data_IF_396840286354
#
_entry.id   IF_396840286354
#
_cell.length_a   1.000
_cell.length_b   1.000
_cell.length_c   1.000
_cell.angle_alpha   90.00
_cell.angle_beta   90.00
_cell.angle_gamma   90.00
#
_symmetry.space_group_name_H-M   'P 1'
#
loop_
_entity.id
_entity.type
_entity.pdbx_description
1 polymer ?
#
# COMPACT_ATOMS: atom_id res chain seq x y z
N UNK A 1 -29.52 -28.81 4.81
CA UNK A 1 -28.92 -27.67 4.40
C UNK A 1 -28.03 -28.01 3.31
N UNK A 2 -28.86 -27.56 2.58
CA UNK A 2 -27.85 -27.89 0.64
C UNK A 2 -26.27 -26.72 0.88
N UNK A 3 -25.09 -27.22 1.35
CA UNK A 3 -23.93 -27.05 1.31
C UNK A 3 -23.84 -26.06 -0.08
N UNK A 4 -24.58 -26.10 -1.33
CA UNK A 4 -24.32 -25.21 -2.30
C UNK A 4 -24.95 -23.86 -2.14
N UNK A 5 -25.33 -23.23 -1.61
CA UNK A 5 -26.38 -22.21 -1.72
C UNK A 5 -25.55 -21.48 -0.60
N UNK A 6 -24.76 -21.79 0.43
CA UNK A 6 -23.51 -21.38 1.56
C UNK A 6 -22.59 -20.90 0.75
N UNK A 7 -21.79 -21.82 -0.04
CA UNK A 7 -20.60 -21.55 -0.59
C UNK A 7 -21.02 -20.68 -2.13
N UNK A 8 -22.07 -20.76 -2.62
CA UNK A 8 -22.66 -19.72 -3.60
C UNK A 8 -22.60 -18.48 -3.33
N UNK A 9 -23.36 -17.89 -1.74
CA UNK A 9 -23.66 -16.76 -1.20
C UNK A 9 -22.23 -16.27 -0.75
N UNK A 10 -21.56 -17.00 -0.22
CA UNK A 10 -20.14 -16.49 0.32
C UNK A 10 -19.03 -16.26 -0.69
N UNK A 11 -18.97 -17.10 -2.01
CA UNK A 11 -18.36 -16.56 -3.06
C UNK A 11 -18.17 -15.25 -3.45
N UNK A 12 -19.68 -14.78 -3.64
CA UNK A 12 -20.40 -14.17 -4.28
C UNK A 12 -19.57 -12.86 -3.05
N UNK A 13 -20.06 -12.83 -2.00
CA UNK A 13 -19.80 -11.75 -1.05
C UNK A 13 -18.79 -12.47 -0.05
N UNK A 14 -17.57 -12.70 -0.20
CA UNK A 14 -16.51 -12.94 0.61
C UNK A 14 -16.44 -12.19 1.77
N UNK A 15 -17.15 -11.24 2.28
CA UNK A 15 -16.79 -10.14 3.34
C UNK A 15 -17.81 -10.41 4.29
N UNK A 16 -18.81 -11.12 4.31
CA UNK A 16 -19.87 -11.58 4.99
C UNK A 16 -19.56 -11.79 6.36
N UNK A 17 -20.34 -11.57 7.78
CA UNK A 17 -19.83 -11.94 8.30
C UNK A 17 -20.38 -13.49 8.59
N UNK A 18 -19.81 -14.23 9.50
CA UNK A 18 -20.76 -15.36 9.96
C UNK A 18 -22.18 -15.27 10.50
N UNK A 19 -22.27 -13.69 10.87
CA UNK A 19 -23.76 -13.66 11.87
C UNK A 19 -24.41 -13.34 10.81
N UNK A 20 -23.38 -12.38 10.02
CA UNK A 20 -24.83 -11.93 8.60
C UNK A 20 -25.53 -13.07 7.96
N UNK A 21 -24.31 -14.25 7.00
CA UNK A 21 -24.39 -15.39 7.02
C UNK A 21 -25.58 -15.88 7.88
N UNK A 22 -25.60 -15.88 8.77
CA UNK A 22 -26.35 -16.68 9.78
C UNK A 22 -27.84 -16.50 9.46
N UNK A 23 -28.27 -15.48 9.57
CA UNK A 23 -28.83 -14.25 9.44
C UNK A 23 -29.80 -14.48 8.19
N UNK A 24 -28.94 -14.45 6.95
CA UNK A 24 -29.50 -14.47 5.40
C UNK A 24 -29.71 -16.00 5.36
N UNK A 25 -29.61 -17.27 5.73
CA UNK A 25 -29.54 -18.20 5.82
C UNK A 25 -30.53 -18.22 6.42
N UNK A 26 -30.96 -18.19 7.87
CA UNK A 26 -31.98 -18.36 8.58
C UNK A 26 -33.40 -17.61 8.16
N UNK A 27 -33.40 -16.70 7.47
CA UNK A 27 -34.59 -15.63 6.55
C UNK A 27 -34.74 -16.52 5.35
N UNK A 28 -33.84 -17.11 5.10
CA UNK A 28 -34.00 -18.14 3.20
C UNK A 28 -35.23 -19.46 3.66
N UNK A 29 -34.51 -20.06 5.31
CA UNK A 29 -34.72 -21.75 4.98
C UNK A 29 -36.17 -21.37 6.34
N UNK A 30 -35.94 -20.41 6.96
CA UNK A 30 -37.02 -20.35 8.04
C UNK A 30 -36.64 -21.30 9.34
N UNK A 31 -35.35 -21.80 9.31
CA UNK A 31 -34.47 -22.39 10.04
C UNK A 31 -33.35 -21.70 11.23
N UNK A 32 -33.64 -21.84 12.34
CA UNK A 32 -32.38 -21.04 13.17
C UNK A 32 -30.85 -21.83 12.51
N UNK A 33 -29.90 -21.06 12.17
CA UNK A 33 -28.88 -21.17 12.14
C UNK A 33 -27.98 -20.64 12.79
N UNK A 34 -26.70 -21.36 13.58
CA UNK A 34 -25.99 -20.77 14.32
C UNK A 34 -24.50 -19.99 13.29
N UNK A 35 -23.48 -19.14 14.13
CA UNK A 35 -22.51 -18.96 13.93
C UNK A 35 -21.64 -20.05 13.43
N UNK A 36 -21.62 -21.06 14.52
CA UNK A 36 -20.64 -22.59 14.13
C UNK A 36 -21.21 -22.99 13.67
N UNK A 37 -22.18 -23.29 13.07
CA UNK A 37 -22.94 -24.15 11.54
C UNK A 37 -22.01 -23.39 10.35
N UNK A 38 -22.33 -22.06 10.56
CA UNK A 38 -21.36 -21.49 9.28
C UNK A 38 -19.69 -21.92 9.32
N UNK A 39 -19.33 -21.48 10.29
CA UNK A 39 -17.79 -22.08 9.93
C UNK A 39 -17.65 -23.01 10.27
N UNK A 40 -18.31 -24.41 10.36
CA UNK A 40 -18.36 -25.88 9.75
C UNK A 40 -18.42 -26.23 9.02
N UNK A 41 -19.49 -25.72 8.24
CA UNK A 41 -20.14 -25.82 6.96
C UNK A 41 -18.87 -25.24 5.75
N UNK A 42 -18.41 -24.11 6.11
CA UNK A 42 -17.99 -23.44 5.53
C UNK A 42 -16.23 -23.76 5.63
N UNK A 43 -15.82 -24.37 6.21
CA UNK A 43 -14.82 -25.19 6.46
C UNK A 43 -14.68 -26.11 5.79
N UNK A 44 -16.34 -27.18 5.97
CA UNK A 44 -16.06 -28.78 4.88
C UNK A 44 -16.04 -28.49 3.84
N UNK A 45 -15.95 -26.90 2.98
CA UNK A 45 -16.26 -27.05 1.76
C UNK A 45 -14.41 -26.01 1.23
N UNK A 46 -13.61 -26.19 2.55
CA UNK A 46 -12.27 -25.37 2.19
C UNK A 46 -12.30 -23.53 2.50
N UNK A 47 -13.35 -22.80 2.90
CA UNK A 47 -13.67 -21.66 2.94
C UNK A 47 -13.13 -21.66 4.17
N UNK A 48 -12.13 -20.66 4.83
CA UNK A 48 -11.53 -20.28 5.89
C UNK A 48 -11.71 -18.71 6.23
N UNK A 49 -12.39 -18.27 7.61
CA UNK A 49 -12.41 -16.47 7.76
C UNK A 49 -10.87 -16.64 7.97
N UNK A 50 -10.12 -15.15 7.18
CA UNK A 50 -8.82 -14.82 7.19
C UNK A 50 -8.59 -13.47 7.04
N UNK A 51 -7.33 -13.11 7.21
CA UNK A 51 -7.36 -11.55 6.95
C UNK A 51 -6.97 -11.10 5.68
N UNK A 52 -7.30 -10.11 4.86
CA UNK A 52 -6.97 -10.34 3.42
C UNK A 52 -5.64 -9.56 3.48
N UNK A 53 -5.04 -9.75 2.26
CA UNK A 53 -4.29 -8.50 1.78
C UNK A 53 -4.29 -7.23 1.92
N UNK A 54 -4.01 -6.34 2.41
CA UNK A 54 -4.12 -4.83 2.04
C UNK A 54 -3.07 -3.93 0.71
N UNK A 55 -3.24 -4.41 -0.31
CA UNK A 55 -2.22 -3.77 -1.18
C UNK A 55 -2.82 -2.67 -2.07
N UNK A 56 -2.75 -2.38 -3.25
CA UNK A 56 -3.29 -1.65 -4.33
C UNK A 56 -2.86 -3.16 -5.59
N UNK A 57 -3.98 -3.44 -5.98
CA UNK A 57 -3.61 -4.39 -7.15
C UNK A 57 -3.05 -4.13 -8.25
N UNK A 58 -2.29 -4.70 -8.43
CA UNK A 58 -1.05 -4.64 -9.90
C UNK A 58 -1.52 -4.66 -11.02
N UNK A 59 -1.69 -3.99 -11.63
CA UNK A 59 -2.14 -4.45 -13.17
C UNK A 59 -1.19 -5.06 -14.02
N UNK A 60 -1.38 -6.18 -15.00
CA UNK A 60 0.00 -6.49 -15.67
C UNK A 60 1.10 -5.32 -16.41
N UNK A 61 0.43 -4.06 -16.83
CA UNK A 61 1.70 -3.33 -16.81
C UNK A 61 2.52 -3.16 -15.84
N UNK A 62 2.42 -3.01 -15.08
CA UNK A 62 3.36 -2.76 -13.41
C UNK A 62 3.43 -3.94 -13.05
N UNK A 63 2.90 -4.83 -12.91
CA UNK A 63 4.10 -6.26 -12.84
C UNK A 63 5.17 -6.02 -14.02
N UNK A 64 4.84 -6.00 -15.04
CA UNK A 64 6.07 -6.11 -16.05
C UNK A 64 7.48 -4.73 -16.07
N UNK A 65 6.88 -3.64 -15.38
CA UNK A 65 7.50 -2.15 -14.88
C UNK A 65 8.68 -2.90 -14.05
N UNK A 66 7.59 -3.53 -13.05
CA UNK A 66 8.54 -4.00 -11.76
C UNK A 66 9.50 -5.07 -11.69
N UNK A 67 9.03 -5.70 -12.88
CA UNK A 67 9.95 -6.92 -13.19
C UNK A 67 11.40 -6.36 -13.57
N UNK A 68 11.13 -5.42 -15.12
CA UNK A 68 12.23 -4.71 -15.47
C UNK A 68 13.04 -3.74 -14.80
N UNK A 69 12.27 -2.66 -13.75
CA UNK A 69 13.21 -2.11 -12.52
C UNK A 69 14.16 -2.64 -11.91
N UNK A 70 13.47 -4.29 -11.13
CA UNK A 70 14.02 -4.98 -10.31
C UNK A 70 15.77 -5.89 -10.94
N UNK A 71 15.43 -6.49 -12.23
CA UNK A 71 16.39 -6.56 -13.15
C UNK A 71 17.64 -5.80 -13.36
N UNK A 72 16.96 -4.76 -13.66
CA UNK A 72 18.08 -3.64 -13.99
C UNK A 72 18.59 -3.15 -12.49
N UNK A 73 18.35 -3.43 -11.64
CA UNK A 73 18.97 -2.70 -10.21
C UNK A 73 19.78 -4.58 -9.34
N UNK A 74 19.34 -5.41 -10.45
CA UNK A 74 19.32 -6.52 -9.11
C UNK A 74 20.99 -6.87 -9.02
N UNK A 75 21.77 -6.30 -10.01
CA UNK A 75 23.48 -6.61 -9.63
C UNK A 75 23.98 -5.26 -9.05
N UNK A 76 23.26 -4.27 -8.51
CA UNK A 76 23.63 -3.03 -8.10
C UNK A 76 24.46 -3.00 -6.50
N UNK A 77 26.04 -2.91 -6.51
CA UNK A 77 26.33 -3.18 -5.50
C UNK A 77 25.99 -2.45 -3.90
N UNK A 78 26.12 -2.61 -2.38
CA UNK A 78 26.16 -1.96 -1.59
C UNK A 78 26.52 -0.42 -1.82
N UNK A 79 27.68 -0.21 -2.33
CA UNK A 79 28.11 0.74 -2.96
C UNK A 79 27.58 1.80 -3.63
N UNK A 80 26.67 1.00 -4.54
CA UNK A 80 25.61 1.72 -5.75
C UNK A 80 24.57 2.27 -4.61
N UNK A 81 24.33 1.32 -4.00
CA UNK A 81 22.77 1.97 -3.02
C UNK A 81 23.39 2.49 -1.70
N UNK A 82 24.21 2.36 -1.31
CA UNK A 82 24.59 3.62 -0.29
C UNK A 82 24.54 5.05 -0.78
N UNK A 83 24.45 5.86 -2.13
CA UNK A 83 24.33 6.88 -2.70
C UNK A 83 22.42 6.98 -2.43
N UNK A 84 21.88 6.20 -2.25
CA UNK A 84 20.53 6.34 -2.86
C UNK A 84 19.80 6.83 -1.56
N UNK A 85 18.70 7.84 -1.22
CA UNK A 85 18.30 8.53 -0.47
C UNK A 85 16.79 8.10 -0.79
N UNK A 86 15.96 7.62 -0.23
CA UNK A 86 14.87 6.67 0.06
C UNK A 86 14.21 7.69 0.76
N UNK A 87 12.75 8.40 0.33
CA UNK A 87 11.69 9.42 0.67
C UNK A 87 10.51 7.86 0.79
N UNK A 88 9.60 9.06 1.63
CA UNK A 88 8.03 8.21 1.70
C UNK A 88 7.17 9.01 2.21
N UNK A 89 6.10 9.17 2.38
CA UNK A 89 4.74 10.19 3.37
C UNK A 89 3.93 8.90 3.80
N UNK A 90 3.70 8.93 4.92
CA UNK A 90 3.20 8.07 6.11
C UNK A 90 1.82 9.22 6.30
N UNK A 91 0.88 8.58 6.33
CA UNK A 91 -0.41 9.10 6.75
C UNK A 91 -0.70 8.34 8.16
N UNK A 92 -0.87 9.48 9.06
CA UNK A 92 -1.25 9.13 10.68
C UNK A 92 -3.01 9.35 10.95
N UNK A 93 -4.06 8.51 10.92
CA UNK A 93 -4.83 9.34 10.95
C UNK A 93 -5.32 8.74 12.75
N UNK A 94 -6.09 9.57 13.59
CA UNK A 94 -6.55 9.42 14.88
C UNK A 94 -7.47 8.13 14.99
N UNK A 95 -8.83 8.07 14.12
CA UNK A 95 -9.40 6.71 13.64
C UNK A 95 -8.72 5.62 13.12
N UNK A 96 -8.45 4.68 14.11
CA UNK A 96 -8.21 3.28 13.58
C UNK A 96 -8.50 2.93 12.15
N UNK A 97 -8.13 2.07 11.52
CA UNK A 97 -8.58 1.37 10.73
C UNK A 97 -8.66 -0.28 11.17
N UNK A 98 -10.12 -0.27 11.52
CA UNK A 98 -10.17 -2.01 12.23
C UNK A 98 -9.86 -2.46 11.17
N UNK A 99 -8.31 -3.46 11.64
CA UNK A 99 -7.82 -4.36 11.28
C UNK A 99 -8.54 -5.83 11.33
N UNK A 100 -10.35 -5.83 11.73
CA UNK A 100 -10.92 -6.56 12.39
C UNK A 100 -11.64 -7.24 10.57
N UNK A 101 -11.37 -6.67 9.78
CA UNK A 101 -12.68 -7.68 8.37
C UNK A 101 -11.65 -8.58 7.86
N UNK A 102 -12.38 -9.60 8.27
CA UNK A 102 -12.44 -10.88 8.01
C UNK A 102 -12.69 -11.69 6.15
N UNK A 103 -12.34 -12.15 5.67
CA UNK A 103 -12.87 -12.48 4.51
C UNK A 103 -12.82 -14.22 4.41
N UNK A 104 -13.24 -15.16 3.48
CA UNK A 104 -13.54 -16.01 3.69
C UNK A 104 -13.13 -16.56 2.11
N UNK A 105 -12.10 -17.06 2.48
CA UNK A 105 -10.79 -17.74 1.47
C UNK A 105 -10.51 -19.18 1.61
N UNK A 106 -9.66 -19.64 0.56
CA UNK A 106 -9.04 -21.01 0.62
C UNK A 106 -7.94 -20.77 0.67
N UNK A 107 -7.32 -22.13 1.03
CA UNK A 107 -5.71 -21.77 1.70
C UNK A 107 -4.80 -21.46 0.43
N UNK A 108 -3.80 -20.85 0.26
CA UNK A 108 -2.83 -20.67 -1.35
C UNK A 108 -3.44 -18.96 -2.16
N UNK A 109 -4.47 -18.88 -2.07
CA UNK A 109 -5.06 -17.87 -2.67
C UNK A 109 -4.68 -16.46 -2.11
N UNK A 110 -3.80 -16.10 -1.21
CA UNK A 110 -3.78 -15.22 -0.82
C UNK A 110 -3.75 -13.99 -1.50
N UNK A 111 -2.78 -13.95 -2.34
CA UNK A 111 -2.42 -12.44 -3.48
C UNK A 111 -3.69 -12.42 -4.85
N UNK A 112 -4.68 -13.63 -4.60
CA UNK A 112 -5.34 -13.39 -5.75
C UNK A 112 -6.26 -12.28 -5.70
N UNK A 113 -6.36 -11.21 -6.50
CA UNK A 113 -6.88 -10.01 -6.44
C UNK A 113 -8.63 -9.53 -5.78
N UNK A 114 -9.05 -10.75 -5.77
CA UNK A 114 -10.35 -10.86 -5.26
C UNK A 114 -10.34 -11.44 -3.95
N UNK A 115 -9.38 -11.48 -3.50
CA UNK A 115 -8.88 -11.43 -1.52
C UNK A 115 -8.14 -10.47 -1.46
N UNK A 116 -7.65 -9.39 -2.03
CA UNK A 116 -7.20 -8.00 -2.00
C UNK A 116 -8.25 -7.15 -1.59
N UNK A 117 -7.80 -6.31 -0.33
CA UNK A 117 -8.53 -4.93 -0.30
C UNK A 117 -7.82 -4.16 -0.50
N UNK A 118 -8.25 -3.09 -1.39
CA UNK A 118 -7.22 -2.24 -1.44
C UNK A 118 -7.27 -0.94 -0.09
N UNK A 119 -5.71 -0.73 0.28
CA UNK A 119 -5.87 0.10 0.69
C UNK A 119 -6.31 1.90 0.57
N UNK A 120 -7.44 2.14 1.06
CA UNK A 120 -8.01 3.53 0.46
C UNK A 120 -7.14 4.78 1.00
N UNK A 121 -6.84 5.69 0.52
CA UNK A 121 -6.82 6.55 1.19
C UNK A 121 -7.19 7.08 2.02
N UNK A 122 -6.48 7.71 2.83
CA UNK A 122 -6.83 7.69 4.73
C UNK A 122 -7.67 9.35 3.65
N UNK A 123 -8.66 9.47 4.92
CA UNK A 123 -9.82 10.41 4.84
C UNK A 123 -9.46 11.69 5.11
N UNK A 124 -10.27 12.70 4.51
CA UNK A 124 -10.07 14.06 5.45
C UNK A 124 -8.79 14.40 6.74
N UNK A 125 -9.24 13.65 7.57
CA UNK A 125 -8.46 14.18 8.64
C UNK A 125 -6.93 13.19 9.45
N UNK A 126 -6.11 13.58 8.97
CA UNK A 126 -4.88 13.00 9.09
C UNK A 126 -3.37 14.11 9.18
N UNK A 127 -2.57 13.37 10.34
CA UNK A 127 -1.01 13.92 9.83
C UNK A 127 -0.28 13.57 8.77
N UNK A 128 -0.08 14.17 7.21
CA UNK A 128 1.48 13.35 6.80
C UNK A 128 2.50 13.83 7.55
N UNK A 129 3.22 12.87 7.60
CA UNK A 129 4.63 12.81 7.74
C UNK A 129 5.48 12.47 6.93
N UNK A 130 6.59 13.12 6.56
CA UNK A 130 7.74 12.63 5.61
C UNK A 130 9.05 12.56 5.85
N UNK A 131 9.51 11.76 5.58
CA UNK A 131 11.42 11.31 5.83
C UNK A 131 11.88 11.09 4.79
N UNK A 132 13.58 11.62 5.22
CA UNK A 132 14.43 10.82 3.82
C UNK A 132 15.14 10.26 4.58
N UNK A 133 16.07 8.41 4.00
CA UNK A 133 16.65 7.71 4.94
C UNK A 133 17.70 7.78 3.73
N UNK A 134 19.10 7.74 3.53
CA UNK A 134 20.36 7.20 3.42
C UNK A 134 21.42 6.18 3.93
N UNK A 135 22.48 5.60 3.74
CA UNK A 135 22.95 4.84 4.41
C UNK A 135 24.20 5.60 5.12
N UNK A 136 23.58 5.24 6.73
CA UNK A 136 24.34 6.10 7.49
C UNK A 136 23.60 7.73 7.80
N UNK A 137 23.08 7.78 7.55
CA UNK A 137 21.83 8.68 8.15
C UNK A 137 20.42 8.82 7.82
N UNK A 138 19.67 10.24 8.01
CA UNK A 138 18.50 10.14 8.05
C UNK A 138 18.25 12.30 7.90
N UNK A 139 17.22 12.45 7.23
CA UNK A 139 16.48 13.44 7.75
C UNK A 139 15.52 13.81 8.63
N UNK A 140 15.34 15.32 9.30
CA UNK A 140 14.41 15.30 10.11
C UNK A 140 13.36 14.99 9.82
N UNK A 141 12.31 14.39 10.33
CA UNK A 141 10.38 14.25 9.96
C UNK A 141 9.99 15.61 9.79
N UNK A 142 9.18 16.07 8.65
CA UNK A 142 8.36 16.81 8.35
C UNK A 142 7.12 16.63 8.72
N UNK A 143 6.26 16.88 9.38
CA UNK A 143 4.75 16.63 9.67
C UNK A 143 3.99 17.87 9.29
N UNK A 144 2.72 17.70 8.40
CA UNK A 144 1.88 18.60 8.55
C UNK A 144 0.42 17.87 8.18
N UNK A 145 -0.66 18.71 8.52
CA UNK A 145 -1.96 18.44 8.53
C UNK A 145 -2.84 18.87 7.04
N UNK A 146 -1.96 19.21 6.03
CA UNK A 146 -2.82 19.75 4.62
C UNK A 146 -1.59 18.68 4.09
N UNK A 147 -2.94 18.51 2.64
CA UNK A 147 -2.51 17.85 1.42
C UNK A 147 -0.83 18.16 0.77
N UNK A 148 -0.11 17.39 0.39
CA UNK A 148 1.01 17.46 -0.60
C UNK A 148 0.55 18.01 -1.97
N UNK A 149 0.90 18.98 -2.36
CA UNK A 149 0.89 20.17 -3.35
C UNK A 149 2.79 19.48 -4.05
N UNK A 150 2.69 20.07 -5.25
CA UNK A 150 4.10 20.19 -6.21
C UNK A 150 4.92 21.00 -5.16
N UNK A 151 4.36 22.18 -5.05
CA UNK A 151 4.74 23.47 -4.23
C UNK A 151 5.63 23.11 -3.08
N UNK A 152 4.57 22.28 -1.99
CA UNK A 152 4.79 21.93 -0.80
C UNK A 152 6.03 21.52 -0.82
N UNK A 153 5.93 20.41 -1.77
CA UNK A 153 7.04 19.11 -2.06
C UNK A 153 8.28 19.58 -2.14
N UNK A 154 8.33 20.46 -3.43
CA UNK A 154 9.66 21.45 -3.98
C UNK A 154 9.93 22.03 -2.64
N UNK A 155 9.17 23.17 -2.01
CA UNK A 155 10.07 24.32 -1.36
C UNK A 155 10.16 24.47 0.28
N UNK A 156 9.07 22.64 0.40
CA UNK A 156 9.52 22.57 1.73
C UNK A 156 9.96 21.14 2.10
N UNK A 157 10.13 20.20 1.28
CA UNK A 157 10.65 18.55 1.32
C UNK A 157 12.10 18.93 0.47
N UNK A 158 11.85 19.16 -0.90
CA UNK A 158 13.33 19.46 -1.72
C UNK A 158 14.10 20.13 -0.95
N UNK A 159 13.57 21.33 -1.09
CA UNK A 159 14.54 22.33 -1.08
C UNK A 159 15.19 22.59 0.56
N UNK A 160 14.34 21.85 1.24
CA UNK A 160 15.56 22.03 3.04
C UNK A 160 15.86 20.62 3.44
N UNK A 161 15.37 19.48 3.18
CA UNK A 161 16.05 18.33 3.38
C UNK A 161 16.61 17.37 2.42
N UNK A 162 16.34 17.63 0.95
CA UNK A 162 16.99 17.05 0.11
C UNK A 162 18.19 17.62 -0.44
N UNK A 163 18.20 18.81 -0.77
CA UNK A 163 19.56 19.56 -1.09
C UNK A 163 20.02 19.53 -0.12
N UNK A 164 20.33 19.89 1.47
CA UNK A 164 21.60 19.81 1.97
C UNK A 164 21.84 18.27 1.99
N UNK A 165 21.72 17.44 1.82
CA UNK A 165 22.10 16.35 1.47
C UNK A 165 22.91 16.29 0.39
N UNK A 166 22.37 16.39 -0.75
CA UNK A 166 23.17 16.68 -1.86
C UNK A 166 24.47 16.99 -1.69
N UNK A 167 24.26 18.18 -1.25
CA UNK A 167 25.59 19.21 -0.78
C UNK A 167 26.91 18.21 -0.19
N UNK A 168 26.31 17.72 0.73
CA UNK A 168 27.12 16.67 2.09
C UNK A 168 27.93 15.32 1.77
N UNK A 169 27.00 14.76 0.42
CA UNK A 169 27.21 13.73 -0.16
C UNK A 169 28.07 13.18 -1.37
N UNK A 170 28.72 12.17 -1.52
CA UNK A 170 29.77 12.13 -2.35
C UNK A 170 29.03 12.33 -3.90
N UNK A 171 29.45 12.65 -5.25
CA UNK A 171 29.14 12.65 -6.45
C UNK A 171 27.97 11.95 -6.68
N UNK A 172 27.83 10.87 -6.18
CA UNK A 172 26.67 9.50 -6.93
C UNK A 172 25.28 9.75 -6.10
N UNK A 173 24.92 11.18 -5.14
CA UNK A 173 23.94 11.22 -4.92
C UNK A 173 22.57 10.94 -5.66
N UNK A 174 21.89 10.08 -5.13
CA UNK A 174 21.00 9.36 -5.90
C UNK A 174 19.26 9.98 -4.93
N UNK A 175 18.25 10.45 -5.67
CA UNK A 175 16.68 10.61 -4.79
C UNK A 175 15.69 9.75 -5.50
N UNK A 176 15.16 8.62 -4.38
CA UNK A 176 13.71 7.84 -4.63
C UNK A 176 12.59 8.38 -3.90
N UNK A 177 11.62 8.74 -4.94
CA UNK A 177 10.16 8.49 -4.28
C UNK A 177 9.15 7.76 -4.74
N UNK A 178 7.79 7.87 -4.55
CA UNK A 178 7.08 6.83 -5.11
C UNK A 178 6.54 7.34 -6.22
N UNK A 179 6.90 8.33 -7.01
CA UNK A 179 6.03 9.06 -8.07
C UNK A 179 4.70 9.74 -8.06
N UNK A 180 4.53 9.61 -7.11
CA UNK A 180 3.14 10.92 -6.79
C UNK A 180 3.23 12.10 -7.73
N UNK A 181 1.33 12.28 -7.46
CA UNK A 181 1.53 13.43 -8.71
C UNK A 181 1.97 14.41 -8.28
N UNK A 182 2.23 14.97 -6.81
CA UNK A 182 2.94 16.43 -6.43
C UNK A 182 4.39 15.77 -6.87
N UNK A 183 4.96 14.76 -6.88
CA UNK A 183 6.53 14.72 -7.54
C UNK A 183 6.59 14.63 -8.53
N UNK A 184 5.73 14.72 -9.28
CA UNK A 184 6.52 14.36 -10.85
C UNK A 184 5.44 15.66 -11.33
N UNK A 185 5.57 16.95 -10.43
CA UNK A 185 4.97 18.30 -11.49
C UNK A 185 6.30 19.10 -11.24
N UNK A 186 5.90 20.06 -12.77
CA UNK A 186 7.00 20.27 -13.48
C UNK A 186 7.77 21.34 -12.31
N UNK A 187 7.05 22.37 -11.19
CA UNK A 187 8.46 22.59 -11.00
C UNK A 187 9.14 21.80 -9.58
N UNK A 188 9.02 20.78 -9.56
CA UNK A 188 9.84 19.91 -8.66
C UNK A 188 11.05 19.28 -9.90
N UNK A 189 10.76 18.79 -10.66
CA UNK A 189 11.50 18.57 -12.07
C UNK A 189 12.25 19.27 -12.40
N UNK A 190 11.97 20.51 -12.40
CA UNK A 190 13.00 21.95 -12.96
C UNK A 190 13.76 22.14 -11.49
N UNK A 191 13.56 21.75 -10.29
CA UNK A 191 14.24 21.79 -9.19
C UNK A 191 15.15 20.89 -8.96
N UNK A 192 15.19 19.87 -9.19
CA UNK A 192 16.16 18.70 -9.02
C UNK A 192 17.21 18.70 -9.99
N UNK A 193 16.38 19.17 -11.89
CA UNK A 193 17.68 19.23 -12.55
C UNK A 193 18.44 20.65 -12.31
N UNK A 194 17.89 21.82 -11.60
CA UNK A 194 18.23 23.29 -11.20
C UNK A 194 19.90 22.76 -9.87
N UNK A 195 19.42 21.38 -9.52
CA UNK A 195 20.27 21.38 -8.29
C UNK A 195 21.26 19.95 -8.52
N UNK A 196 21.46 19.47 -9.77
CA UNK A 196 21.86 18.75 -9.99
C UNK A 196 21.85 17.11 -9.30
N UNK A 197 20.45 16.81 -8.86
CA UNK A 197 19.81 15.66 -8.38
C UNK A 197 19.50 14.65 -9.19
N UNK A 198 20.10 13.73 -9.34
CA UNK A 198 19.59 12.41 -10.13
C UNK A 198 18.08 11.42 -9.54
N UNK A 199 17.41 11.83 -10.03
CA UNK A 199 15.90 10.52 -9.31
C UNK A 199 16.16 9.45 -10.00
N UNK A 200 15.85 8.43 -9.70
CA UNK A 200 15.46 7.08 -9.80
C UNK A 200 14.00 6.76 -9.53
N UNK A 201 13.36 6.60 -10.33
CA UNK A 201 12.04 5.95 -10.56
C UNK A 201 11.45 4.70 -10.17
N UNK A 202 10.64 5.00 -8.84
CA UNK A 202 10.30 3.33 -8.79
C UNK A 202 9.15 3.34 -8.92
N UNK A 203 9.30 1.87 -9.76
CA UNK A 203 7.98 1.66 -10.68
C UNK A 203 6.27 1.35 -9.52
N UNK A 204 5.62 1.84 -10.58
CA UNK A 204 4.31 1.98 -10.22
C UNK A 204 3.38 0.76 -9.51
N UNK A 205 2.20 1.47 -8.61
CA UNK A 205 1.44 0.21 -8.10
C UNK A 205 0.12 0.10 -8.75
#
# INVERSE_FOLDING_TARGET
MRTGVLAVTTKRNRRSTASDLSRQLSSATGMTVSRQTVYRRLGHIGLYARRPIRCVPLTATHCRLRLTWSREHALWTPQQWCGVMFSDESMYCLQSDSRRNLIWRAPGTHYHQENTIERHSYGDAGWLVWGGIILGSRTDLHVQSVTMTGHIYRDVLLEQHVRLFRGAMCAEFLFMDDNARPHRANIVDEFLQSEDITRIDRPAH
#
